data_IF_119265957856
#
_entry.id   IF_119265957856
#
_cell.length_a   1.000
_cell.length_b   1.000
_cell.length_c   1.000
_cell.angle_alpha   90.00
_cell.angle_beta   90.00
_cell.angle_gamma   90.00
#
_symmetry.space_group_name_H-M   'P 1'
#
loop_
_entity.id
_entity.type
_entity.pdbx_description
1 polymer ?
#
# COMPACT_ATOMS: atom_id res chain seq x y z
N UNK A 1 9.66 12.50 -21.14
CA UNK A 1 9.32 10.86 -21.54
C UNK A 1 9.04 10.38 -20.47
N UNK A 2 7.24 9.74 -20.52
CA UNK A 2 6.35 9.28 -19.47
C UNK A 2 7.02 7.77 -19.24
N UNK A 3 7.67 7.45 -18.20
CA UNK A 3 7.89 6.05 -17.63
C UNK A 3 6.41 5.12 -17.94
N UNK A 4 5.57 5.02 -18.39
CA UNK A 4 4.54 3.84 -18.28
C UNK A 4 5.07 2.87 -18.03
N UNK A 5 6.29 2.18 -18.58
CA UNK A 5 6.41 0.54 -18.71
C UNK A 5 7.16 0.50 -17.06
N UNK A 6 7.64 1.23 -16.46
CA UNK A 6 8.34 1.15 -15.23
C UNK A 6 7.57 0.92 -14.52
N UNK A 7 6.38 2.26 -13.91
CA UNK A 7 5.16 1.79 -13.53
C UNK A 7 4.21 0.59 -13.81
N UNK A 8 4.18 -0.03 -14.85
CA UNK A 8 3.34 -0.86 -14.99
C UNK A 8 4.67 -1.89 -14.50
N UNK A 9 5.54 -2.24 -14.58
CA UNK A 9 6.24 -3.31 -13.89
C UNK A 9 6.38 -4.01 -12.24
N UNK A 10 6.32 -2.20 -11.76
CA UNK A 10 5.95 -2.40 -10.20
C UNK A 10 4.93 -2.56 -9.45
N UNK A 11 3.45 -2.09 -10.09
CA UNK A 11 2.55 -2.43 -9.90
C UNK A 11 1.89 -4.12 -10.70
N UNK A 12 2.64 -4.49 -11.41
CA UNK A 12 2.33 -6.02 -11.63
C UNK A 12 2.41 -6.99 -10.11
N UNK A 13 1.42 -7.76 -10.30
CA UNK A 13 1.04 -8.42 -9.29
C UNK A 13 2.14 -9.67 -9.19
N UNK A 14 2.76 -10.06 -10.32
CA UNK A 14 4.01 -11.38 -10.11
C UNK A 14 5.24 -10.47 -9.48
N UNK A 15 5.07 -9.04 -9.50
CA UNK A 15 6.49 -8.24 -8.84
C UNK A 15 7.07 -8.97 -7.11
N UNK A 16 8.33 -9.62 -6.92
CA UNK A 16 8.26 -9.88 -6.27
C UNK A 16 8.15 -9.40 -4.41
N UNK A 17 7.30 -8.35 -4.55
CA UNK A 17 6.77 -7.51 -3.61
C UNK A 17 6.85 -8.24 -1.82
N UNK A 18 5.77 -9.65 -2.12
CA UNK A 18 4.98 -10.54 -1.61
C UNK A 18 3.68 -10.13 -0.89
N UNK A 19 3.47 -8.75 -1.48
CA UNK A 19 1.54 -8.85 -0.98
C UNK A 19 0.96 -9.37 -1.46
N UNK A 20 0.84 -10.31 -2.63
CA UNK A 20 0.00 -11.75 -2.34
C UNK A 20 -0.26 -12.36 -1.57
N UNK A 21 0.59 -12.58 -0.41
CA UNK A 21 0.33 -13.14 0.91
C UNK A 21 -0.21 -12.13 2.18
N UNK A 22 -0.74 -11.12 1.99
CA UNK A 22 -1.29 -10.59 2.60
C UNK A 22 -3.06 -10.05 1.97
N UNK A 23 -4.11 -10.31 2.79
CA UNK A 23 -5.04 -9.96 2.69
C UNK A 23 -5.67 -8.33 2.40
N UNK A 24 -4.67 -7.00 3.05
CA UNK A 24 -4.98 -5.74 3.31
C UNK A 24 -6.39 -5.99 4.55
N UNK A 25 -6.56 -7.19 5.04
CA UNK A 25 -7.98 -7.00 6.24
C UNK A 25 -8.56 -7.55 5.34
N UNK A 26 -8.93 -7.89 4.67
CA UNK A 26 -10.13 -8.72 3.69
C UNK A 26 -10.75 -9.67 4.30
N UNK A 27 -9.40 -10.90 4.81
CA UNK A 27 -9.69 -12.00 5.68
C UNK A 27 -10.54 -11.27 6.98
N UNK A 28 -10.56 -10.55 7.82
CA UNK A 28 -11.16 -10.33 8.94
C UNK A 28 -12.36 -9.73 8.47
N UNK A 29 -12.39 -8.63 7.27
CA UNK A 29 -13.46 -8.40 7.20
C UNK A 29 -14.70 -9.19 6.09
N UNK A 30 -14.00 -10.68 5.79
CA UNK A 30 -14.85 -11.56 4.99
C UNK A 30 -15.31 -12.52 6.50
N UNK A 31 -14.56 -13.04 7.25
CA UNK A 31 -14.81 -13.35 8.58
C UNK A 31 -15.79 -12.73 9.33
N UNK A 32 -15.84 -11.65 9.49
CA UNK A 32 -16.97 -11.19 10.10
C UNK A 32 -18.48 -10.39 8.78
N UNK A 33 -18.60 -11.04 7.92
CA UNK A 33 -19.50 -10.93 7.75
C UNK A 33 -19.78 -9.77 7.32
N UNK A 34 -18.89 -8.92 6.43
CA UNK A 34 -18.84 -7.52 6.00
C UNK A 34 -18.18 -7.23 4.60
N UNK A 35 -17.40 -8.44 4.55
CA UNK A 35 -17.36 -8.86 2.44
C UNK A 35 -17.88 -10.16 1.75
N UNK A 36 -19.41 -10.56 1.51
CA UNK A 36 -19.57 -11.07 1.36
C UNK A 36 -19.96 -11.42 0.01
N UNK A 37 -19.45 -10.55 -0.89
CA UNK A 37 -19.93 -10.32 -2.46
C UNK A 37 -18.57 -9.36 -3.53
N UNK A 38 -19.24 -9.08 -4.38
CA UNK A 38 -18.27 -8.17 -5.02
C UNK A 38 -19.02 -6.61 -5.04
N UNK A 39 -20.54 -6.28 -4.45
CA UNK A 39 -20.29 -5.22 -4.07
C UNK A 39 -19.88 -4.65 -2.88
N UNK A 40 -20.26 -5.58 -1.70
CA UNK A 40 -19.88 -5.27 -0.22
C UNK A 40 -18.29 -5.33 -0.51
N UNK A 41 -17.18 -6.01 -1.43
CA UNK A 41 -15.68 -5.76 -1.36
C UNK A 41 -15.34 -4.56 -1.75
N UNK A 42 -16.04 -3.42 -3.33
CA UNK A 42 -16.41 -2.64 -3.44
C UNK A 42 -16.36 -1.47 -2.65
N UNK A 43 -17.21 -1.78 -1.74
CA UNK A 43 -17.44 -0.90 -0.35
C UNK A 43 -16.34 -1.08 0.49
N UNK A 44 -15.48 -2.27 0.73
CA UNK A 44 -14.78 -2.27 1.55
C UNK A 44 -13.77 -1.72 0.93
N UNK A 45 -12.83 -1.55 0.04
CA UNK A 45 -11.80 -1.27 -0.95
C UNK A 45 -12.58 0.14 -1.02
N UNK A 46 -13.28 0.79 -1.25
CA UNK A 46 -13.67 2.05 -0.92
C UNK A 46 -13.21 3.24 -0.19
N UNK A 47 -13.74 2.19 1.16
CA UNK A 47 -13.10 3.09 2.64
C UNK A 47 -12.02 2.21 2.84
N UNK A 48 -10.93 1.56 2.41
CA UNK A 48 -9.86 1.08 2.54
C UNK A 48 -8.82 2.22 1.93
N UNK A 49 -9.52 2.41 0.62
CA UNK A 49 -8.93 3.63 -0.25
C UNK A 49 -8.48 4.96 0.52
N UNK A 50 -10.02 5.76 0.66
CA UNK A 50 -10.00 6.55 1.15
C UNK A 50 -9.36 7.15 2.53
N UNK A 51 -8.69 5.58 2.97
CA UNK A 51 -8.65 5.88 5.04
C UNK A 51 -7.18 5.66 4.66
N UNK A 52 -6.73 4.26 4.80
CA UNK A 52 -5.22 3.66 4.56
C UNK A 52 -4.39 3.85 3.29
N UNK A 53 -5.19 3.84 2.23
CA UNK A 53 -5.09 3.78 0.92
C UNK A 53 -4.42 5.35 0.78
N UNK A 54 -5.09 6.42 1.28
CA UNK A 54 -4.98 7.65 0.63
C UNK A 54 -3.43 8.17 1.91
N UNK A 55 -3.57 7.52 3.25
CA UNK A 55 -2.14 7.88 3.65
C UNK A 55 -0.89 6.86 2.95
N UNK A 56 -1.40 5.79 2.93
CA UNK A 56 0.07 5.47 1.85
C UNK A 56 0.57 6.00 1.07
N UNK A 57 -0.65 6.77 -0.36
CA UNK A 57 -0.42 7.55 -1.19
C UNK A 57 -0.04 8.60 -0.91
N UNK A 58 0.24 9.52 0.14
CA UNK A 58 0.72 10.76 0.97
C UNK A 58 2.11 10.50 1.31
N UNK A 59 2.56 9.64 1.67
CA UNK A 59 3.60 8.82 1.84
C UNK A 59 4.77 8.32 1.32
N UNK A 60 3.94 7.66 0.04
CA UNK A 60 4.90 7.22 -1.07
C UNK A 60 5.20 8.48 -2.46
N UNK A 61 4.24 9.17 -2.95
CA UNK A 61 4.10 10.37 -3.38
C UNK A 61 5.58 11.26 -2.36
N UNK A 62 5.71 11.26 -0.90
CA UNK A 62 6.54 12.40 -0.77
C UNK A 62 7.79 11.75 -0.51
N UNK A 63 7.89 9.88 -0.77
CA UNK A 63 9.37 9.52 -0.77
C UNK A 63 9.66 9.85 -2.09
N UNK A 64 8.61 9.55 -3.10
CA UNK A 64 9.17 9.73 -4.39
C UNK A 64 9.54 11.32 -4.84
N UNK A 65 9.10 12.53 -4.07
CA UNK A 65 9.47 13.37 -4.54
C UNK A 65 10.93 14.11 -4.00
N UNK A 66 11.39 13.21 -3.03
CA UNK A 66 12.86 13.38 -2.65
C UNK A 66 13.58 14.37 -1.77
N UNK A 67 12.43 15.32 -1.92
CA UNK A 67 11.99 16.66 -0.76
C UNK A 67 12.93 16.25 0.60
N UNK A 68 12.89 14.98 1.65
CA UNK A 68 12.37 14.75 2.66
C UNK A 68 13.63 13.57 3.10
N UNK A 69 13.74 13.24 4.08
CA UNK A 69 14.73 12.25 5.17
C UNK A 69 14.11 11.22 4.91
N UNK A 70 13.87 10.09 4.14
CA UNK A 70 13.17 8.96 3.90
C UNK A 70 12.95 8.79 5.66
N UNK A 71 13.79 8.47 6.61
CA UNK A 71 14.06 7.95 8.11
C UNK A 71 12.61 9.37 9.06
N UNK A 72 12.39 10.21 8.51
CA UNK A 72 11.66 11.16 8.85
C UNK A 72 10.19 10.55 8.49
N UNK A 73 10.01 10.53 7.27
CA UNK A 73 8.98 9.88 6.37
C UNK A 73 8.79 8.49 6.92
N UNK A 74 9.46 7.51 7.31
CA UNK A 74 9.30 6.24 7.97
C UNK A 74 8.82 6.61 9.75
N UNK A 75 8.94 7.46 10.52
CA UNK A 75 8.81 7.91 11.28
C UNK A 75 7.27 8.67 11.28
N UNK A 76 7.01 9.51 10.42
CA UNK A 76 5.58 9.67 9.90
C UNK A 76 4.29 8.54 9.97
N UNK A 77 5.04 7.76 9.37
CA UNK A 77 4.04 6.37 8.72
C UNK A 77 3.62 5.66 10.19
N UNK A 78 4.55 5.51 11.21
CA UNK A 78 4.52 4.85 12.40
C UNK A 78 3.49 5.55 13.04
N UNK A 79 3.29 7.10 12.96
CA UNK A 79 2.45 7.97 13.63
C UNK A 79 0.88 8.03 13.08
N UNK A 80 0.95 7.52 11.92
CA UNK A 80 -0.10 7.38 11.13
C UNK A 80 -0.80 5.80 10.87
N UNK A 81 0.04 4.95 11.95
CA UNK A 81 -0.40 3.50 11.50
C UNK A 81 -0.43 3.01 13.31
N UNK A 82 -1.54 3.31 14.37
CA UNK A 82 -1.59 2.84 15.48
C UNK A 82 -1.52 1.72 15.89
N UNK A 83 -2.10 0.64 15.25
CA UNK A 83 -1.68 -0.70 14.99
C UNK A 83 -0.47 -1.35 14.85
N UNK A 84 -0.09 -1.95 16.28
CA UNK A 84 1.26 -2.52 16.46
C UNK A 84 1.18 -3.67 14.94
N UNK A 85 0.51 -4.26 14.85
CA UNK A 85 0.37 -5.46 13.49
C UNK A 85 0.24 -5.04 12.21
N UNK A 86 -0.16 -4.06 12.21
CA UNK A 86 -0.15 -3.10 10.78
C UNK A 86 1.52 -2.23 10.84
N UNK A 87 2.00 -1.75 11.34
CA UNK A 87 3.79 -1.37 11.52
C UNK A 87 4.37 -2.62 10.86
N UNK A 88 3.93 -3.62 11.74
CA UNK A 88 4.85 -4.62 11.81
C UNK A 88 4.61 -5.36 9.89
N UNK A 89 3.53 -5.52 9.80
CA UNK A 89 3.44 -6.07 8.10
C UNK A 89 3.56 -4.87 7.13
N UNK A 90 3.68 -3.43 7.53
CA UNK A 90 3.82 -2.75 6.43
C UNK A 90 5.59 -2.40 6.82
N UNK A 91 6.43 -2.96 7.49
CA UNK A 91 8.05 -3.20 7.64
C UNK A 91 8.09 -4.28 6.72
N UNK A 92 7.46 -5.33 7.10
CA UNK A 92 7.64 -6.91 6.40
C UNK A 92 7.54 -6.61 4.70
N UNK A 93 6.19 -6.00 4.36
CA UNK A 93 6.41 -5.64 2.72
C UNK A 93 7.39 -4.89 2.64
N UNK A 94 7.69 -4.07 3.22
CA UNK A 94 8.90 -2.84 2.74
C UNK A 94 10.34 -3.61 2.50
N UNK A 95 10.40 -4.63 3.43
CA UNK A 95 11.67 -5.27 2.95
C UNK A 95 12.01 -6.25 2.16
N UNK A 96 10.46 -6.96 1.49
CA UNK A 96 10.53 -7.80 0.58
C UNK A 96 10.51 -7.12 -0.50
N UNK A 97 9.28 -5.38 -1.03
CA UNK A 97 9.57 -4.47 -2.13
C UNK A 97 11.34 -4.47 -1.99
N UNK A 98 11.70 -3.59 -0.62
CA UNK A 98 13.15 -3.04 -0.92
C UNK A 98 14.56 -4.04 -1.55
N UNK A 99 13.67 -5.70 -1.33
CA UNK A 99 14.82 -6.45 -1.96
C UNK A 99 14.49 -6.93 -3.61
N UNK A 100 13.45 -6.76 -3.78
CA UNK A 100 12.74 -6.92 -5.35
C UNK A 100 13.26 -5.89 -6.34
N UNK A 101 13.34 -4.45 -5.37
CA UNK A 101 13.57 -3.49 -6.41
C UNK A 101 15.25 -3.08 -6.20
N UNK A 102 16.03 -3.31 -4.96
CA UNK A 102 17.48 -2.86 -5.29
C UNK A 102 17.54 -3.83 -6.38
N UNK A 103 17.67 -5.76 -6.72
CA UNK A 103 17.61 -6.16 -7.85
C UNK A 103 17.29 -5.41 -9.49
N UNK A 104 15.73 -4.69 -9.40
CA UNK A 104 15.88 -3.94 -10.78
C UNK A 104 15.65 -2.86 -10.88
N UNK A 105 16.30 -2.26 -9.81
CA UNK A 105 16.23 -0.39 -9.93
C UNK A 105 17.84 -0.64 -8.97
N UNK A 106 18.92 -0.68 -9.08
CA UNK A 106 19.92 -0.16 -8.33
C UNK A 106 19.60 1.33 -8.29
N UNK A 107 19.63 1.50 -6.75
CA UNK A 107 19.72 3.11 -6.07
C UNK A 107 20.49 3.75 -4.95
N UNK A 108 21.15 4.47 -4.37
CA UNK A 108 22.04 4.35 -3.74
C UNK A 108 21.17 4.95 -2.07
N UNK A 109 20.04 5.25 -2.18
CA UNK A 109 18.48 5.57 -1.78
C UNK A 109 18.46 4.66 -0.92
N UNK A 110 18.23 3.69 -1.73
CA UNK A 110 17.57 2.19 -1.25
C UNK A 110 18.69 1.64 -0.51
N UNK A 111 19.78 1.66 -0.90
CA UNK A 111 20.72 1.22 0.01
C UNK A 111 20.74 1.83 1.54
N UNK A 112 21.24 3.27 1.01
CA UNK A 112 20.88 4.11 2.38
C UNK A 112 19.95 3.60 3.52
N UNK A 113 18.46 3.66 2.97
CA UNK A 113 17.28 3.31 3.58
C UNK A 113 18.08 1.67 4.44
N UNK A 114 18.26 0.68 3.40
CA UNK A 114 18.06 -0.18 3.96
C UNK A 114 19.07 -0.30 5.05
N UNK A 115 20.49 0.20 4.98
CA UNK A 115 21.38 0.41 5.91
C UNK A 115 20.71 0.94 7.39
N UNK A 116 19.73 2.18 7.07
CA UNK A 116 19.42 2.84 8.40
C UNK A 116 18.66 1.97 8.70
N UNK A 117 17.23 1.22 8.22
CA UNK A 117 16.94 0.79 9.28
C UNK A 117 16.81 -0.42 8.58
N UNK A 118 17.68 -1.86 9.00
CA UNK A 118 17.96 -3.27 9.15
C UNK A 118 16.61 -4.36 9.19
N UNK A 119 15.45 -3.76 9.88
CA UNK A 119 15.00 -4.41 10.06
C UNK A 119 13.45 -4.02 9.30
N UNK A 120 13.48 -3.12 8.59
CA UNK A 120 12.59 -2.81 7.57
C UNK A 120 11.99 -0.93 7.56
N UNK A 121 12.12 -0.79 6.63
CA UNK A 121 11.07 0.51 6.88
C UNK A 121 9.81 0.38 6.24
N UNK A 122 8.61 1.23 6.41
CA UNK A 122 7.26 0.93 5.97
C UNK A 122 6.66 1.05 4.22
N UNK A 123 6.37 0.01 4.00
CA UNK A 123 6.47 0.03 2.56
C UNK A 123 6.10 0.82 2.15
N UNK A 124 5.14 1.76 2.45
CA UNK A 124 5.07 3.32 1.22
C UNK A 124 6.23 3.77 0.87
N UNK A 125 7.17 4.41 1.81
CA UNK A 125 8.07 4.85 1.97
C UNK A 125 9.57 4.07 1.30
N UNK A 126 9.24 2.94 1.34
CA UNK A 126 9.85 2.18 0.40
C UNK A 126 9.41 2.23 -0.89
N UNK A 127 8.10 1.95 -0.78
CA UNK A 127 7.30 2.22 -2.38
C UNK A 127 7.91 4.03 -3.03
N UNK A 128 7.56 4.94 -2.83
CA UNK A 128 8.15 6.07 -2.77
C UNK A 128 9.84 5.84 -3.40
N UNK A 129 10.46 5.35 -3.35
CA UNK A 129 12.14 5.71 -3.23
C UNK A 129 12.07 4.67 -4.34
N UNK A 130 11.38 3.13 -4.64
CA UNK A 130 11.68 2.85 -5.66
C UNK A 130 11.02 3.55 -7.04
N UNK A 131 9.87 3.81 -6.71
CA UNK A 131 9.29 4.91 -7.62
C UNK A 131 10.30 6.05 -8.44
N UNK A 132 10.96 6.98 -7.36
CA UNK A 132 12.32 8.05 -7.42
C UNK A 132 13.40 6.77 -8.16
N UNK A 133 13.74 5.76 -7.73
CA UNK A 133 14.93 4.74 -8.46
C UNK A 133 14.31 4.34 -9.65
N UNK A 134 13.02 4.33 -10.66
CA UNK A 134 12.46 3.55 -11.53
C UNK A 134 12.63 4.94 -12.57
N UNK A 135 12.65 5.87 -12.04
CA UNK A 135 12.93 7.42 -12.94
C UNK A 135 11.03 8.49 -13.05
N UNK A 136 10.07 7.67 -12.10
CA UNK A 136 9.19 7.83 -11.97
C UNK A 136 8.56 9.01 -11.22
N UNK A 137 7.31 9.38 -11.47
CA UNK A 137 6.96 10.81 -10.21
C UNK A 137 6.42 10.89 -9.17
N UNK A 138 6.03 11.74 -8.42
CA UNK A 138 5.27 11.60 -6.96
C UNK A 138 3.93 10.82 -6.98
N UNK A 139 3.27 11.68 -8.25
CA UNK A 139 2.12 11.18 -8.82
C UNK A 139 1.52 9.59 -9.07
N UNK A 140 2.66 9.33 -9.77
CA UNK A 140 2.73 7.35 -9.73
C UNK A 140 3.21 6.82 -8.65
N UNK A 141 3.92 7.74 -8.12
CA UNK A 141 3.77 6.71 -6.60
C UNK A 141 2.86 6.82 -5.69
N UNK A 142 1.97 7.59 -5.83
CA UNK A 142 0.36 7.65 -5.18
C UNK A 142 -0.59 7.10 -5.75
N UNK A 143 -0.45 6.65 -7.27
CA UNK A 143 -1.09 5.92 -8.00
C UNK A 143 -0.68 4.48 -7.76
N UNK A 144 0.48 4.05 -7.30
CA UNK A 144 1.01 2.62 -6.83
C UNK A 144 0.81 2.36 -5.70
N UNK A 145 0.72 2.91 -4.65
CA UNK A 145 -0.12 3.00 -3.61
C UNK A 145 -1.56 3.02 -3.27
N UNK A 146 -2.00 3.63 -3.71
CA UNK A 146 -3.64 3.48 -3.96
C UNK A 146 -4.16 2.43 -4.95
N UNK A 147 -3.65 1.67 -6.13
CA UNK A 147 -3.49 0.92 -7.00
C UNK A 147 -3.63 -0.63 -5.61
N UNK A 148 -2.48 -0.58 -4.43
CA UNK A 148 -2.13 -1.82 -4.05
C UNK A 148 -3.22 -1.86 -3.05
N UNK A 149 -3.95 -0.65 -2.64
CA UNK A 149 -4.59 -1.08 -1.46
C UNK A 149 -6.27 -1.48 -1.80
N UNK A 150 -6.08 -1.55 -3.28
CA UNK A 150 -7.47 -2.01 -4.13
C UNK A 150 -7.43 -3.09 -4.20
N UNK A 151 -6.31 -3.45 -5.15
CA UNK A 151 -6.26 -4.35 -5.83
C UNK A 151 -5.51 -5.98 -4.79
N UNK A 152 -4.71 -5.90 -3.66
CA UNK A 152 -4.74 -6.55 -2.88
C UNK A 152 -5.82 -7.46 -1.88
N UNK A 153 -6.80 -6.38 -1.86
CA UNK A 153 -7.68 -6.70 -1.19
C UNK A 153 -9.23 -7.74 -1.92
N UNK A 154 -8.62 -7.40 -3.54
CA UNK A 154 -9.87 -7.88 -4.08
C UNK A 154 -8.85 -9.47 -4.85
N UNK A 155 -7.57 -9.19 -4.81
CA UNK A 155 -7.42 -10.81 -5.18
C UNK A 155 -7.30 -11.76 -3.91
N UNK A 156 -7.58 -10.70 -2.84
CA UNK A 156 -7.26 -12.19 -1.29
C UNK A 156 -9.10 -12.54 -1.35
N UNK A 157 -9.94 -11.18 -1.70
CA UNK A 157 -11.21 -11.53 -1.91
C UNK A 157 -11.80 -13.14 -2.53
N UNK A 158 -10.97 -13.06 -3.71
CA UNK A 158 -11.23 -14.29 -4.66
C UNK A 158 -10.93 -15.42 -4.01
N UNK A 159 -9.76 -15.79 -3.16
CA UNK A 159 -9.72 -16.93 -2.75
C UNK A 159 -10.23 -17.09 -1.30
N UNK A 160 -10.98 -16.20 -0.67
CA UNK A 160 -11.85 -16.18 0.75
C UNK A 160 -13.24 -16.33 0.30
N UNK A 161 -13.58 -15.88 -0.53
CA UNK A 161 -14.91 -16.25 -0.78
C UNK A 161 -15.63 -17.01 -2.48
N UNK A 162 -14.46 -17.95 -3.16
CA UNK A 162 -14.48 -17.85 -4.65
C UNK A 162 -15.36 -17.38 -5.44
N UNK A 163 -15.26 -15.57 -5.00
CA UNK A 163 -15.66 -15.42 -6.09
C UNK A 163 -14.94 -15.11 -7.51
N UNK A 164 -16.04 -14.63 -8.66
CA UNK A 164 -15.77 -14.28 -9.86
C UNK A 164 -13.93 -13.77 -10.01
N UNK A 165 -13.30 -14.27 -10.32
CA UNK A 165 -11.82 -13.20 -10.77
C UNK A 165 -12.73 -12.21 -11.51
N UNK A 166 -13.66 -12.40 -12.29
CA UNK A 166 -13.69 -11.47 -13.32
C UNK A 166 -14.65 -9.95 -12.69
N UNK A 167 -15.32 -10.42 -11.79
CA UNK A 167 -16.08 -9.49 -10.48
C UNK A 167 -14.99 -8.74 -10.21
N UNK A 168 -14.49 -9.30 -9.25
CA UNK A 168 -13.14 -8.83 -8.33
C UNK A 168 -12.67 -7.70 -9.39
N UNK A 169 -11.82 -8.16 -10.67
CA UNK A 169 -11.27 -7.16 -11.63
C UNK A 169 -12.53 -5.74 -12.05
N UNK A 170 -14.12 -6.59 -12.07
CA UNK A 170 -14.34 -5.09 -12.23
C UNK A 170 -14.88 -4.08 -10.82
N UNK A 171 -14.49 -4.45 -9.65
CA UNK A 171 -14.49 -3.62 -8.81
C UNK A 171 -13.63 -2.75 -8.54
N UNK A 172 -12.31 -3.38 -9.00
CA UNK A 172 -10.88 -2.46 -9.39
C UNK A 172 -10.82 -1.76 -10.28
N UNK A 173 -11.49 -1.70 -11.32
CA UNK A 173 -12.12 -0.63 -12.66
C UNK A 173 -12.60 -0.19 -12.56
N UNK A 174 -14.20 -0.38 -11.50
CA UNK A 174 -14.77 1.09 -11.35
C UNK A 174 -14.73 2.06 -9.87
N UNK A 175 -13.57 1.54 -9.22
CA UNK A 175 -13.28 2.36 -8.61
C UNK A 175 -11.72 3.28 -8.98
N UNK A 176 -11.05 2.87 -10.16
CA UNK A 176 -10.47 4.14 -10.52
C UNK A 176 -10.44 5.35 -11.07
N UNK A 177 -12.04 6.34 -10.60
CA UNK A 177 -11.75 7.50 -10.87
C UNK A 177 -11.79 8.05 -9.21
N UNK A 178 -11.95 6.93 -7.99
CA UNK A 178 -11.69 7.14 -6.79
C UNK A 178 -9.98 6.98 -6.34
N UNK A 179 -9.51 6.35 -7.51
CA UNK A 179 -7.93 5.88 -7.65
C UNK A 179 -7.16 7.27 -7.89
N UNK A 180 -7.72 7.81 -8.88
CA UNK A 180 -7.45 9.19 -9.48
C UNK A 180 -7.46 10.29 -8.65
N UNK A 181 -8.81 10.41 -7.94
CA UNK A 181 -9.17 11.36 -6.65
C UNK A 181 -7.95 11.54 -6.10
N UNK A 182 -7.36 10.19 -5.28
CA UNK A 182 -6.92 10.14 -3.86
C UNK A 182 -5.32 10.20 -4.64
N UNK A 183 -4.64 9.45 -5.40
CA UNK A 183 -3.69 9.95 -5.86
C UNK A 183 -3.19 11.21 -6.48
N UNK A 184 -4.15 12.19 -7.12
CA UNK A 184 -4.02 13.51 -6.83
C UNK A 184 -4.08 14.21 -5.30
N UNK A 185 -5.18 13.95 -4.77
CA UNK A 185 -4.94 14.40 -3.21
C UNK A 185 -3.83 14.40 -2.51
N UNK A 186 -3.17 13.10 -2.66
CA UNK A 186 -1.80 12.58 -2.33
C UNK A 186 -0.77 13.06 -2.51
N UNK A 187 -0.39 13.49 -4.11
CA UNK A 187 0.10 14.46 -4.36
C UNK A 187 0.53 15.79 -4.46
N UNK A 188 -0.55 16.54 -4.18
CA UNK A 188 -1.05 17.83 -3.94
C UNK A 188 -0.45 17.97 -2.92
N UNK A 189 -0.55 17.33 -1.59
CA UNK A 189 -0.23 17.19 -0.43
C UNK A 189 1.15 17.60 -0.02
N UNK A 190 2.09 17.49 -1.04
CA UNK A 190 3.41 16.84 -0.60
C UNK A 190 4.00 18.52 -0.62
N UNK A 191 3.25 19.53 -1.10
CA UNK A 191 3.66 20.34 -1.24
C UNK A 191 3.86 20.68 0.13
N UNK A 192 3.06 21.18 1.06
CA UNK A 192 2.94 21.14 2.68
C UNK A 192 3.83 20.79 3.31
N UNK A 193 4.41 19.51 2.77
CA UNK A 193 5.45 18.87 3.53
C UNK A 193 5.06 17.86 4.35
N UNK A 194 6.03 17.14 5.37
CA UNK A 194 5.78 16.13 6.41
C UNK A 194 3.92 16.32 6.85
N UNK A 195 4.00 16.88 7.48
CA UNK A 195 2.86 17.13 8.39
C UNK A 195 1.63 17.65 7.86
N UNK A 196 1.35 18.24 6.64
CA UNK A 196 0.67 18.42 5.36
C UNK A 196 0.05 16.73 4.89
N UNK A 197 0.89 16.09 5.04
CA UNK A 197 0.15 14.74 4.49
C UNK A 197 -0.64 14.37 5.28
N UNK A 198 -1.59 13.40 4.51
CA UNK A 198 -2.49 12.64 4.57
C UNK A 198 -2.31 11.75 6.20
N UNK A 199 -3.61 11.87 7.18
CA UNK A 199 -3.36 11.31 8.02
C UNK A 199 -4.84 10.32 8.65
N UNK A 200 -5.85 10.09 7.25
CA UNK A 200 -6.91 9.59 7.63
C UNK A 200 -7.23 8.50 8.61
N UNK A 201 -7.39 8.50 9.58
CA UNK A 201 -8.22 6.65 10.26
C UNK A 201 -8.90 5.56 9.54
N UNK A 202 -8.50 4.69 9.49
CA UNK A 202 -9.24 3.33 9.48
C UNK A 202 -9.52 2.08 10.51
N UNK A 203 -10.14 2.73 12.06
CA UNK A 203 -10.10 2.21 13.35
C UNK A 203 -10.71 0.58 12.62
N UNK A 204 -11.68 0.41 11.95
CA UNK A 204 -12.24 -1.13 11.94
C UNK A 204 -10.68 -2.02 11.28
N UNK A 205 -10.18 -1.39 10.33
CA UNK A 205 -8.80 -1.72 10.06
C UNK A 205 -8.04 -2.18 10.76
N UNK A 206 -7.71 -0.93 11.43
CA UNK A 206 -6.65 -0.85 12.88
C UNK A 206 -6.88 -1.80 14.07
N UNK A 207 -8.01 -2.16 14.26
CA UNK A 207 -8.90 -3.08 15.17
C UNK A 207 -8.60 -4.54 14.80
N UNK A 208 -9.45 -4.76 13.71
CA UNK A 208 -9.03 -5.93 13.10
C UNK A 208 -7.77 -6.73 12.65
N UNK A 209 -6.76 -5.98 12.79
CA UNK A 209 -5.44 -6.59 12.53
C UNK A 209 -5.08 -6.61 13.42
N UNK A 210 -5.17 -6.13 14.90
CA UNK A 210 -4.97 -6.65 15.94
C UNK A 210 -5.29 -8.05 16.14
N UNK A 211 -6.56 -8.04 16.10
CA UNK A 211 -7.66 -9.45 16.32
C UNK A 211 -6.82 -10.41 15.41
N UNK A 212 -6.58 -10.09 14.28
CA UNK A 212 -6.23 -11.30 12.66
C UNK A 212 -4.81 -12.08 13.39
N UNK A 213 -3.86 -10.68 13.69
CA UNK A 213 -2.56 -11.33 14.44
C UNK A 213 -3.02 -12.13 15.64
N UNK A 214 -4.04 -12.49 16.14
CA UNK A 214 -4.23 -13.41 17.63
C UNK A 214 -4.92 -14.27 16.72
N UNK A 215 -5.34 -14.61 15.42
CA UNK A 215 -5.78 -15.65 15.04
C UNK A 215 -4.83 -17.26 15.07
N UNK A 216 -5.53 -18.20 15.58
CA UNK A 216 -4.37 -19.69 15.53
C UNK A 216 -4.66 -20.22 14.05
N UNK A 217 -5.30 -19.76 13.33
CA UNK A 217 -5.71 -20.66 11.93
C UNK A 217 -5.71 -19.24 10.61
N UNK A 218 -4.88 -18.95 10.21
CA UNK A 218 -5.29 -17.80 8.98
C UNK A 218 -4.29 -18.42 7.50
N UNK A 219 -5.38 -17.91 6.41
CA UNK A 219 -5.31 -17.98 5.11
C UNK A 219 -4.23 -16.98 4.85
N UNK A 220 -4.24 -15.73 5.40
CA UNK A 220 -3.20 -14.68 4.82
C UNK A 220 -2.16 -14.21 6.14
N UNK A 221 -1.23 -13.49 5.92
CA UNK A 221 -0.10 -13.64 6.92
C UNK A 221 -0.59 -12.06 7.77
N UNK A 222 -1.70 -11.53 6.79
CA UNK A 222 -2.12 -10.20 7.79
C UNK A 222 -3.64 -10.03 6.64
#
# INVERSE_FOLDING_TARGET
MTVAAALLVLTDGRFPAGGHAHSGGAEAAVRAGRVTDSATLEDFCRGRLHTAGLVASGLAAAAAAGVHDPRTLDEAADARTPSPALRRTSRRLGRQLMRAARAAWPSPALDALAAARPQGAHQPVVLGLVVAAAGLTPQDGAYAAAYESVSGPATAAVRLLALDPFEATAVIARLAPDMDGVAGEAAEAVRGGVDALPAASAPLLEVTAEQHAAWPVRLFAS
#
